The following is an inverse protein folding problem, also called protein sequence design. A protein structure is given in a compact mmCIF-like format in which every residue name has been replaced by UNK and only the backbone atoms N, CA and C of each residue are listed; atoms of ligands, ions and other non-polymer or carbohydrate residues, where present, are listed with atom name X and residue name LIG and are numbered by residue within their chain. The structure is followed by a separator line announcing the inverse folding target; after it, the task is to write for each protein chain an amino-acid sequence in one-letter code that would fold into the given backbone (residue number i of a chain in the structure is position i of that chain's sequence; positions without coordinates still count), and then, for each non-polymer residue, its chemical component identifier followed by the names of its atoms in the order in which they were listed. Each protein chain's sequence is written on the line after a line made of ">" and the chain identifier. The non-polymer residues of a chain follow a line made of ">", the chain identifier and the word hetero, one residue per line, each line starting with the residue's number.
data_IF_902097280769
#
_entry.id   IF_902097280769
#
_cell.length_a   1.000
_cell.length_b   1.000
_cell.length_c   1.000
_cell.angle_alpha   90.00
_cell.angle_beta   90.00
_cell.angle_gamma   90.00
#
_symmetry.space_group_name_H-M   'P 1'
#
loop_
_entity.id
_entity.type
_entity.pdbx_description
1 polymer ?
#
# COMPACT_ATOMS: atom_id res chain seq x y z
N UNK A 1 5.55 5.28 6.72
CA UNK A 1 4.03 5.24 7.82
C UNK A 1 3.16 5.92 7.16
N UNK A 2 1.99 4.69 7.07
CA UNK A 2 0.83 5.53 7.03
C UNK A 2 -0.14 5.75 7.69
N UNK A 3 -0.78 6.77 7.51
CA UNK A 3 -1.97 7.43 8.99
C UNK A 3 -3.29 7.45 8.29
N UNK A 4 -4.17 7.08 8.81
CA UNK A 4 -5.35 7.46 8.58
C UNK A 4 -5.81 8.70 8.91
N UNK A 5 -5.55 9.60 8.29
CA UNK A 5 -6.35 11.05 8.56
C UNK A 5 -7.75 11.20 8.68
N UNK A 6 -8.69 10.05 7.78
CA UNK A 6 -9.63 9.89 7.95
C UNK A 6 -10.63 9.81 9.03
N UNK A 7 -12.42 10.31 9.27
CA UNK A 7 -12.88 9.87 10.17
C UNK A 7 -14.11 8.57 10.09
N UNK A 8 -13.17 7.68 9.22
CA UNK A 8 -14.00 6.17 8.71
C UNK A 8 -12.75 5.18 8.94
N UNK A 9 -12.98 3.68 9.63
CA UNK A 9 -12.05 2.96 9.16
C UNK A 9 -12.12 2.68 7.78
N UNK A 10 -10.80 2.50 7.50
CA UNK A 10 -10.39 1.96 6.22
C UNK A 10 -9.62 0.54 5.88
N UNK A 11 -9.88 -0.18 4.89
CA UNK A 11 -9.22 -1.55 4.40
C UNK A 11 -7.70 -0.75 3.83
N UNK A 12 -6.80 -0.84 3.76
CA UNK A 12 -5.58 -0.97 2.57
C UNK A 12 -5.00 -1.81 2.23
N UNK A 13 -4.24 -1.46 1.00
CA UNK A 13 -3.55 -2.42 0.56
C UNK A 13 -2.52 -1.92 -0.28
N UNK A 14 -1.02 -2.45 -0.10
CA UNK A 14 0.10 -2.26 -1.53
C UNK A 14 0.57 -2.85 -2.46
N UNK A 15 0.53 -2.26 -3.77
CA UNK A 15 1.11 -2.84 -4.58
C UNK A 15 2.47 -2.46 -5.01
N UNK A 16 3.35 -3.09 -5.98
CA UNK A 16 4.58 -2.46 -6.15
C UNK A 16 4.64 -2.88 -7.54
N UNK A 17 5.30 -1.93 -8.31
CA UNK A 17 5.52 -2.86 -9.67
C UNK A 17 7.06 -3.75 -9.95
N UNK A 18 7.78 -3.57 -9.51
CA UNK A 18 8.39 -4.41 -9.27
C UNK A 18 8.25 -5.76 -8.13
N UNK A 19 7.63 -6.51 -8.34
CA UNK A 19 7.09 -7.71 -6.85
C UNK A 19 8.74 -8.30 -6.68
N UNK A 20 9.97 -8.65 -7.29
CA UNK A 20 11.24 -9.52 -7.16
C UNK A 20 12.17 -8.16 -6.40
N UNK A 21 11.86 -7.15 -6.89
CA UNK A 21 12.90 -6.15 -6.48
C UNK A 21 12.54 -5.42 -4.99
N UNK A 22 11.01 -5.26 -4.93
CA UNK A 22 10.34 -4.29 -3.73
C UNK A 22 9.42 -5.46 -2.94
N UNK A 23 9.32 -5.65 -1.88
CA UNK A 23 8.96 -6.05 -1.17
C UNK A 23 8.79 -5.22 -0.11
N UNK A 24 7.11 -5.62 0.83
CA UNK A 24 6.81 -4.59 1.88
C UNK A 24 5.59 -5.40 2.75
N UNK A 25 6.12 -4.94 4.02
CA UNK A 25 5.60 -5.73 5.25
C UNK A 25 4.95 -4.57 6.22
N UNK A 26 3.56 -4.51 7.06
CA UNK A 26 2.88 -5.48 6.31
C UNK A 26 2.12 -4.86 4.95
N UNK A 27 1.55 -5.92 4.22
CA UNK A 27 1.31 -5.40 2.53
C UNK A 27 -0.11 -4.88 2.51
N UNK A 28 -0.88 -4.81 3.50
CA UNK A 28 -1.85 -5.00 3.00
C UNK A 28 -2.54 -4.71 5.17
N UNK A 29 -3.83 -4.29 5.59
CA UNK A 29 -4.14 -4.19 6.64
C UNK A 29 -5.56 -3.42 6.98
N UNK A 30 -5.84 -2.71 7.94
CA UNK A 30 -7.03 -2.26 8.69
C UNK A 30 -6.66 -0.73 9.37
N UNK A 31 -7.32 0.20 9.17
CA UNK A 31 -6.80 1.69 10.09
C UNK A 31 -7.84 2.22 10.52
N UNK A 32 -8.54 1.95 12.07
CA UNK A 32 -9.19 3.16 12.39
C UNK A 32 -8.66 4.47 12.29
N UNK A 33 -10.08 4.98 12.43
CA UNK A 33 -9.75 6.70 12.39
C UNK A 33 -8.59 6.97 12.99
N UNK A 34 -7.68 7.86 12.59
CA UNK A 34 -6.59 8.50 13.13
C UNK A 34 -5.56 7.90 13.69
N UNK A 35 -5.18 6.09 13.33
CA UNK A 35 -4.78 5.16 13.20
C UNK A 35 -3.34 4.99 12.35
N UNK A 36 -2.27 4.73 13.28
CA UNK A 36 -1.01 4.40 12.10
C UNK A 36 -0.33 3.36 11.94
N UNK A 37 0.22 2.46 10.92
CA UNK A 37 1.18 1.76 10.85
C UNK A 37 2.70 2.38 10.16
N UNK A 38 3.21 1.68 10.74
CA UNK A 38 4.75 1.65 10.11
C UNK A 38 4.62 0.14 9.51
N UNK A 39 5.44 0.32 8.18
CA UNK A 39 5.49 -0.41 6.95
C UNK A 39 7.08 -0.02 6.57
N UNK A 40 7.78 -1.73 6.70
CA UNK A 40 9.00 -1.62 6.28
C UNK A 40 8.53 -1.89 4.24
N UNK A 41 9.65 -1.15 3.88
CA UNK A 41 10.13 -1.38 2.52
C UNK A 41 11.30 -2.18 2.09
N UNK A 42 11.51 -3.00 1.76
CA UNK A 42 12.97 -3.63 1.00
C UNK A 42 12.97 -3.65 -0.14
N UNK A 43 14.70 -3.76 -0.49
CA UNK A 43 14.99 -3.83 -1.74
C UNK A 43 16.35 -4.71 -2.16
N UNK A 44 15.84 -5.26 -2.93
CA UNK A 44 16.95 -6.93 -3.21
C UNK A 44 17.85 -6.30 -3.67
N UNK A 45 18.86 -7.03 -3.51
CA UNK A 45 20.28 -6.62 -4.87
C UNK A 45 20.11 -6.81 -6.25
N UNK A 46 20.10 -5.98 -6.87
CA UNK A 46 20.09 -5.81 -8.61
C UNK A 46 21.00 -4.91 -8.79
N UNK A 47 21.32 -4.76 -10.37
CA UNK A 47 22.34 -4.70 -11.10
C UNK A 47 21.94 -3.17 -11.71
N UNK A 48 22.19 -1.90 -10.72
CA UNK A 48 21.95 -0.58 -11.38
C UNK A 48 22.52 -0.57 -12.85
N UNK A 49 21.43 0.15 -13.55
CA UNK A 49 21.96 0.96 -14.99
C UNK A 49 21.51 -0.63 -15.74
N UNK A 50 21.34 -1.62 -15.64
CA UNK A 50 21.18 -2.99 -16.16
C UNK A 50 19.59 -3.60 -16.51
N UNK A 51 18.73 -2.93 -15.53
CA UNK A 51 17.51 -2.84 -14.95
C UNK A 51 16.60 -1.63 -15.08
N UNK A 52 15.41 -1.08 -15.74
CA UNK A 52 14.45 -0.34 -15.87
C UNK A 52 14.59 -0.14 -13.92
N UNK A 53 14.35 1.20 -14.04
CA UNK A 53 14.39 1.75 -12.22
C UNK A 53 13.74 2.82 -12.45
N UNK A 54 13.46 3.86 -13.84
CA UNK A 54 12.44 4.43 -13.72
C UNK A 54 11.05 4.71 -13.50
N UNK A 55 10.50 3.20 -13.19
CA UNK A 55 8.92 3.43 -13.35
C UNK A 55 8.66 2.80 -12.09
N UNK A 56 9.65 2.81 -11.14
CA UNK A 56 9.74 1.89 -10.00
C UNK A 56 8.60 3.18 -9.35
N UNK A 57 7.50 2.17 -8.47
CA UNK A 57 6.73 2.96 -7.46
C UNK A 57 6.15 1.80 -6.55
N UNK A 58 5.51 2.09 -5.55
CA UNK A 58 4.51 1.98 -4.51
C UNK A 58 3.18 2.36 -4.67
N UNK A 59 2.40 1.59 -4.51
CA UNK A 59 0.59 1.88 -4.69
C UNK A 59 -0.30 1.37 -3.33
N UNK A 60 -0.38 2.92 -2.30
CA UNK A 60 -0.78 2.90 -1.53
C UNK A 60 -2.74 2.82 -2.33
N UNK A 61 -3.49 1.57 -1.86
CA UNK A 61 -4.94 1.63 -2.13
C UNK A 61 -5.37 1.50 -0.95
N UNK A 62 -6.86 2.11 -1.28
CA UNK A 62 -7.55 2.42 0.24
C UNK A 62 -9.03 2.71 0.11
N UNK A 63 -10.42 1.97 0.85
CA UNK A 63 -10.93 2.05 1.19
C UNK A 63 -11.92 2.31 2.35
N UNK A 64 -12.96 2.59 1.79
CA UNK A 64 -14.18 2.81 3.46
C UNK A 64 -14.19 1.37 3.53
N UNK A 65 -14.41 0.75 4.76
CA UNK A 65 -14.70 -0.72 5.40
C UNK A 65 -16.22 -0.52 4.79
N UNK A 66 -16.98 -1.53 5.05
CA UNK A 66 -18.53 -2.14 5.29
C UNK A 66 -18.65 -1.58 6.72
N UNK A 67 -19.90 -1.05 6.82
CA UNK A 67 -20.38 -1.04 7.89
C UNK A 67 -20.71 -2.40 8.77
N UNK A 68 -20.13 -2.27 10.30
CA UNK A 68 -19.83 -3.88 11.22
C UNK A 68 -18.22 -4.64 11.02
N UNK A 69 -17.71 -4.22 9.90
CA UNK A 69 -16.86 -5.22 9.34
C UNK A 69 -16.18 -4.88 10.56
N UNK A 70 -15.10 -6.26 10.81
CA UNK A 70 -14.34 -7.16 11.99
C UNK A 70 -13.13 -6.20 11.32
N UNK A 71 -11.91 -5.71 12.13
CA UNK A 71 -10.94 -5.28 11.71
C UNK A 71 -9.38 -5.83 11.34
N UNK A 72 -10.14 -6.62 10.31
CA UNK A 72 -9.46 -7.75 9.23
C UNK A 72 -9.59 -7.65 7.95
N UNK A 73 -8.54 -7.49 7.34
CA UNK A 73 -8.73 -6.92 5.67
C UNK A 73 -9.14 -8.09 5.07
N UNK A 74 -9.69 -7.69 4.53
CA UNK A 74 -10.91 -8.39 2.85
C UNK A 74 -10.71 -7.55 1.87
N UNK A 75 -10.20 -8.27 0.74
CA UNK A 75 -9.92 -8.05 -0.57
C UNK A 75 -11.13 -7.72 -1.51
N UNK A 76 -11.99 -8.22 -0.97
CA UNK A 76 -13.61 -7.95 -1.28
C UNK A 76 -13.71 -7.05 -1.60
N UNK A 77 -13.45 -5.50 -0.38
CA UNK A 77 -13.86 -4.90 -0.32
C UNK A 77 -13.22 -3.09 -1.64
N UNK A 78 -12.50 -4.19 -2.54
CA UNK A 78 -11.94 -3.42 -3.60
C UNK A 78 -12.69 -4.04 -5.37
N UNK A 79 -13.42 -4.97 -4.82
CA UNK A 79 -14.15 -5.22 -6.04
C UNK A 79 -15.67 -4.37 -6.32
N UNK A 80 -16.33 -4.12 -5.00
CA UNK A 80 -17.61 -3.87 -4.94
C UNK A 80 -18.37 -2.34 -5.66
N UNK A 81 -18.79 -1.59 -4.96
CA UNK A 81 -19.46 0.08 -5.93
C UNK A 81 -18.54 0.94 -4.66
N UNK A 82 -17.86 0.69 -3.48
CA UNK A 82 -17.14 1.16 -2.64
C UNK A 82 -16.14 2.34 -3.77
N UNK A 83 -16.11 3.62 -3.46
CA UNK A 83 -14.91 4.45 -3.60
C UNK A 83 -13.55 3.93 -3.46
N UNK A 84 -12.81 2.95 -4.13
CA UNK A 84 -11.41 3.11 -3.78
C UNK A 84 -10.34 4.36 -4.24
N UNK A 85 -10.07 4.45 -3.40
CA UNK A 85 -8.74 5.72 -3.52
C UNK A 85 -7.55 4.76 -3.52
N UNK A 86 -6.36 5.92 -4.10
CA UNK A 86 -5.08 5.39 -4.24
C UNK A 86 -3.85 6.79 -4.73
N UNK A 87 -2.85 6.46 -4.11
CA UNK A 87 -1.75 7.15 -3.85
C UNK A 87 -0.46 6.81 -4.73
N UNK A 88 -0.34 7.07 -5.52
CA UNK A 88 1.60 6.44 -5.66
C UNK A 88 2.71 7.16 -5.34
N UNK A 89 3.40 6.63 -4.61
CA UNK A 89 5.06 6.61 -4.28
C UNK A 89 5.96 6.60 -5.08
N UNK A 90 6.55 7.23 -6.05
CA UNK A 90 7.89 6.62 -7.33
C UNK A 90 8.97 6.62 -6.08
N UNK A 91 9.89 5.61 -6.57
CA UNK A 91 10.95 5.37 -6.27
C UNK A 91 12.05 5.85 -6.90
N UNK A 92 12.93 6.81 -6.39
CA UNK A 92 13.92 7.24 -6.37
C UNK A 92 15.29 6.14 -6.31
N UNK A 93 16.09 5.92 -7.07
CA UNK A 93 17.47 5.17 -6.65
C UNK A 93 18.36 6.48 -6.57
N UNK A 94 19.32 6.50 -5.95
CA UNK A 94 20.36 7.36 -5.55
C UNK A 94 21.67 6.50 -5.65
N UNK A 95 22.45 6.15 -6.52
CA UNK A 95 23.67 5.35 -6.94
C UNK A 95 24.99 6.22 -6.45
#
# INVERSE_FOLDING_TARGET
>A
MIINAGGRRIGWAIKTTNMKRLGVDPACGVLDPKEAVLMAVSCDSFEFGKEDTNNDRITIEWTNTPDGAAKQFRREWFQGDGMVRRKNLPIEYNP
#
